data_IF_527503339843
#
_entry.id   IF_527503339843
#
_cell.length_a   1.000
_cell.length_b   1.000
_cell.length_c   1.000
_cell.angle_alpha   90.00
_cell.angle_beta   90.00
_cell.angle_gamma   90.00
#
_symmetry.space_group_name_H-M   'P 1'
#
loop_
_entity.id
_entity.type
_entity.pdbx_description
1 polymer ?
#
# COMPACT_ATOMS: atom_id res chain seq x y z
N UNK A 1 -0.68 -11.92 16.55
CA UNK A 1 -1.77 -11.39 15.92
C UNK A 1 -1.79 -11.78 14.72
N UNK A 2 -2.62 -12.56 13.83
CA UNK A 2 -2.54 -13.00 12.46
C UNK A 2 -2.89 -12.19 11.47
N UNK A 3 -3.44 -11.21 11.96
CA UNK A 3 -3.69 -10.14 10.99
C UNK A 3 -2.67 -9.49 9.96
N UNK A 4 -1.52 -9.44 10.28
CA UNK A 4 -0.37 -9.20 9.15
C UNK A 4 -0.16 -10.47 8.23
N UNK A 5 -0.04 -11.84 8.88
CA UNK A 5 0.04 -12.69 7.46
C UNK A 5 -1.31 -12.81 6.46
N UNK A 6 -2.46 -12.60 6.96
CA UNK A 6 -3.92 -12.32 6.45
C UNK A 6 -3.81 -11.36 5.13
N UNK A 7 -3.07 -10.30 5.55
CA UNK A 7 -3.29 -9.18 4.64
C UNK A 7 -1.71 -9.43 3.77
N UNK A 8 -0.54 -9.79 4.16
CA UNK A 8 0.21 -10.47 3.62
C UNK A 8 -0.54 -11.27 2.35
N UNK A 9 -1.40 -12.22 2.62
CA UNK A 9 -1.50 -13.20 1.83
C UNK A 9 -2.67 -12.62 0.71
N UNK A 10 -3.91 -11.84 1.18
CA UNK A 10 -4.73 -11.21 0.49
C UNK A 10 -3.27 -10.34 -0.64
N UNK A 11 -2.78 -9.39 -0.05
CA UNK A 11 -2.00 -8.43 -1.59
C UNK A 11 -1.29 -9.28 -2.31
N UNK A 12 -0.82 -10.33 -1.82
CA UNK A 12 0.41 -11.35 -2.77
C UNK A 12 -0.51 -12.08 -3.41
N UNK A 13 -1.74 -12.94 -3.11
CA UNK A 13 -3.10 -13.48 -3.88
C UNK A 13 -3.55 -12.44 -4.98
N UNK A 14 -3.85 -11.33 -4.69
CA UNK A 14 -4.08 -10.35 -6.12
C UNK A 14 -3.40 -9.93 -7.11
N UNK A 15 -2.15 -9.46 -6.05
CA UNK A 15 -0.94 -9.21 -7.10
C UNK A 15 -0.18 -10.17 -8.05
N UNK A 16 -0.67 -11.51 -7.82
CA UNK A 16 -0.14 -12.57 -8.36
C UNK A 16 -1.30 -12.91 -9.73
N UNK A 17 -2.20 -12.34 -9.70
CA UNK A 17 -3.52 -12.32 -10.87
C UNK A 17 -2.91 -11.32 -11.62
N UNK A 18 -2.47 -10.14 -11.46
CA UNK A 18 -2.42 -9.35 -12.03
C UNK A 18 -1.13 -9.06 -12.89
N UNK A 19 -1.77 -8.87 -14.16
CA UNK A 19 -0.76 -9.03 -15.60
C UNK A 19 -0.66 -8.14 -16.45
N UNK A 20 -0.26 -7.93 -17.39
CA UNK A 20 -0.32 -7.43 -18.17
C UNK A 20 -1.37 -6.83 -19.34
N UNK A 21 -2.73 -8.14 -19.31
CA UNK A 21 -3.76 -8.11 -20.28
C UNK A 21 -4.74 -7.48 -18.82
N UNK A 22 -4.46 -7.74 -18.09
CA UNK A 22 -6.20 -7.21 -17.04
C UNK A 22 -5.61 -6.07 -16.21
N UNK A 23 -4.27 -5.29 -16.51
CA UNK A 23 -4.13 -4.21 -15.16
C UNK A 23 -4.68 -3.53 -16.50
N UNK A 24 -4.99 -3.28 -17.22
CA UNK A 24 -6.04 -1.77 -17.53
C UNK A 24 -7.71 -2.09 -16.98
N UNK A 25 -8.04 -3.51 -16.33
CA UNK A 25 -9.07 -3.52 -15.74
C UNK A 25 -9.43 -3.59 -14.52
N UNK A 26 -8.12 -3.96 -13.99
CA UNK A 26 -8.41 -4.15 -12.16
C UNK A 26 -7.77 -3.26 -11.18
N UNK A 27 -6.56 -2.51 -12.35
CA UNK A 27 -6.05 -1.10 -11.19
C UNK A 27 -7.74 0.22 -12.02
N UNK A 28 -7.84 0.31 -10.66
CA UNK A 28 -8.96 1.95 -11.08
C UNK A 28 -8.89 3.17 -11.40
N UNK A 29 -7.32 3.43 -11.81
CA UNK A 29 -7.07 4.31 -12.31
C UNK A 29 -7.04 4.12 -14.10
N UNK A 30 -6.51 3.33 -13.83
CA UNK A 30 -6.51 2.73 -15.46
C UNK A 30 -8.06 2.10 -16.15
N UNK A 31 -8.74 1.49 -15.27
CA UNK A 31 -10.25 0.87 -15.64
C UNK A 31 -10.98 1.93 -16.01
N UNK A 32 -10.86 3.41 -15.34
CA UNK A 32 -11.42 4.16 -15.82
C UNK A 32 -10.81 5.63 -16.79
N UNK A 33 -9.98 4.57 -17.54
CA UNK A 33 -9.28 5.95 -18.52
C UNK A 33 -10.05 5.59 -19.98
N UNK A 34 -9.65 6.33 -20.67
CA UNK A 34 -10.14 6.59 -21.98
C UNK A 34 -9.19 5.50 -22.90
N UNK A 35 -9.53 4.73 -23.71
CA UNK A 35 -8.83 3.97 -24.30
C UNK A 35 -7.49 5.03 -25.13
N UNK A 36 -8.18 5.75 -25.51
CA UNK A 36 -6.99 6.89 -26.05
C UNK A 36 -5.64 7.14 -24.79
N UNK A 37 -5.91 7.45 -23.97
CA UNK A 37 -5.05 7.69 -22.69
C UNK A 37 -4.23 6.14 -22.05
N UNK A 38 -5.40 5.45 -22.74
CA UNK A 38 -4.65 4.12 -21.92
C UNK A 38 -3.52 3.65 -23.19
N UNK A 39 -3.41 3.92 -24.47
CA UNK A 39 -2.30 4.09 -25.04
C UNK A 39 -1.27 4.64 -25.03
N UNK A 40 -0.68 5.51 -24.41
CA UNK A 40 -0.01 6.37 -23.49
C UNK A 40 0.83 5.35 -22.44
N UNK A 41 0.02 4.47 -21.85
CA UNK A 41 0.78 3.87 -21.00
C UNK A 41 1.27 2.29 -21.15
N UNK A 42 2.73 2.61 -20.47
CA UNK A 42 3.28 1.03 -20.33
C UNK A 42 2.89 -0.13 -19.58
N UNK A 43 1.49 -0.58 -19.96
CA UNK A 43 1.11 -1.26 -18.74
C UNK A 43 1.83 -2.75 -18.02
N UNK A 44 3.31 -2.94 -19.08
CA UNK A 44 4.33 -3.82 -18.36
C UNK A 44 4.74 -3.70 -17.32
N UNK A 45 5.06 -2.21 -17.63
CA UNK A 45 6.24 -1.64 -16.68
C UNK A 45 5.39 -1.31 -14.98
N UNK A 46 3.90 -0.99 -15.22
CA UNK A 46 3.40 -0.65 -14.40
C UNK A 46 2.53 -2.09 -13.69
N UNK A 47 2.36 -3.00 -14.02
CA UNK A 47 2.14 -4.39 -13.01
C UNK A 47 3.74 -4.43 -12.92
N UNK A 48 5.03 -4.42 -13.61
CA UNK A 48 6.42 -4.81 -12.56
C UNK A 48 5.91 -4.03 -11.76
N UNK A 49 5.80 -2.67 -11.28
CA UNK A 49 5.66 -2.16 -10.21
C UNK A 49 4.68 -2.28 -9.21
N UNK A 50 3.91 -2.27 -9.62
CA UNK A 50 2.72 -2.86 -8.59
C UNK A 50 3.25 -4.20 -8.07
N UNK A 51 3.71 -4.87 -8.91
CA UNK A 51 4.62 -6.36 -7.78
C UNK A 51 5.50 -6.12 -7.14
N UNK A 52 6.82 -5.22 -7.76
CA UNK A 52 7.31 -5.36 -6.86
C UNK A 52 6.75 -4.39 -5.69
N UNK A 53 6.05 -3.61 -5.36
CA UNK A 53 5.67 -2.76 -4.69
C UNK A 53 4.93 -3.79 -3.54
N UNK A 54 3.71 -4.18 -4.16
CA UNK A 54 2.72 -5.38 -3.43
C UNK A 54 3.69 -6.44 -2.50
N UNK A 55 4.38 -7.12 -3.12
CA UNK A 55 5.01 -8.34 -2.58
C UNK A 55 6.62 -7.76 -1.81
N UNK A 56 7.33 -6.31 -1.84
CA UNK A 56 7.46 -5.85 -1.01
C UNK A 56 6.79 -5.57 0.35
N UNK A 57 5.82 -5.20 0.61
CA UNK A 57 4.66 -4.83 1.62
C UNK A 57 4.26 -6.11 2.32
N UNK A 58 3.89 -7.17 1.24
CA UNK A 58 3.73 -8.14 1.97
C UNK A 58 4.76 -9.58 2.32
N UNK A 59 5.88 -9.27 2.22
CA UNK A 59 7.30 -9.77 2.83
C UNK A 59 7.37 -8.97 4.28
N UNK A 60 7.25 -7.69 3.73
CA UNK A 60 6.97 -7.00 5.02
C UNK A 60 6.65 -7.20 6.40
N UNK A 61 5.12 -7.59 5.75
CA UNK A 61 3.91 -7.88 6.92
C UNK A 61 4.69 -9.35 7.83
N UNK A 62 5.12 -9.96 6.60
CA UNK A 62 5.60 -11.39 6.86
C UNK A 62 6.62 -11.36 7.79
N UNK A 63 7.29 -10.38 7.61
CA UNK A 63 8.66 -10.19 8.84
C UNK A 63 8.15 -9.90 9.56
N UNK A 64 7.47 -8.53 9.64
CA UNK A 64 6.56 -8.09 11.36
C UNK A 64 6.12 -9.10 12.28
N UNK A 65 5.09 -10.17 10.85
CA UNK A 65 4.55 -10.85 11.40
C UNK A 65 5.43 -11.98 12.18
N UNK A 66 6.62 -12.66 11.78
CA UNK A 66 7.38 -13.51 12.26
C UNK A 66 8.01 -12.96 13.60
N UNK A 67 8.55 -11.44 13.70
CA UNK A 67 9.04 -10.93 14.90
C UNK A 67 7.66 -10.94 15.96
N UNK A 68 6.60 -10.93 15.66
CA UNK A 68 5.89 -11.15 17.20
C UNK A 68 6.01 -11.98 17.67
N UNK A 69 6.59 -13.38 16.94
CA UNK A 69 6.38 -14.40 17.61
C UNK A 69 7.60 -14.68 18.87
N UNK A 70 8.69 -13.39 18.86
CA UNK A 70 9.07 -13.16 19.64
C UNK A 70 9.55 -12.11 20.42
N UNK A 71 8.55 -11.07 20.09
CA UNK A 71 8.46 -9.65 20.71
C UNK A 71 7.26 -9.80 21.07
N UNK A 72 6.86 -9.17 22.63
CA UNK A 72 5.54 -9.49 23.42
C UNK A 72 5.07 -8.13 23.41
N UNK A 73 5.60 -6.97 22.18
CA UNK A 73 5.50 -5.50 22.40
C UNK A 73 4.32 -5.23 21.58
N UNK A 74 2.85 -5.26 21.53
CA UNK A 74 1.45 -4.81 20.96
C UNK A 74 1.87 -3.60 20.09
N UNK A 75 1.96 -2.51 21.02
CA UNK A 75 2.05 -1.32 20.43
C UNK A 75 3.35 -1.07 19.18
N UNK A 76 4.68 -1.89 19.39
CA UNK A 76 5.37 -1.65 18.24
C UNK A 76 4.39 -2.11 17.29
N UNK A 77 4.04 -3.34 17.26
CA UNK A 77 3.35 -4.30 16.20
C UNK A 77 2.74 -3.52 15.72
N UNK A 78 1.60 -2.98 15.63
CA UNK A 78 0.59 -1.79 15.67
C UNK A 78 1.29 -0.81 14.55
N UNK A 79 1.90 -0.24 15.07
CA UNK A 79 2.98 1.20 14.64
C UNK A 79 3.52 0.41 13.40
N UNK A 80 4.09 -0.50 13.66
CA UNK A 80 5.33 -1.42 12.73
C UNK A 80 4.17 -1.90 11.13
N UNK A 81 2.91 -2.19 11.65
CA UNK A 81 1.81 -2.66 10.42
C UNK A 81 1.85 -1.75 10.13
N UNK A 82 0.85 -0.26 10.61
CA UNK A 82 0.45 1.15 10.47
C UNK A 82 1.73 1.71 9.24
N UNK A 83 2.83 1.95 9.90
CA UNK A 83 3.71 2.53 9.45
C UNK A 83 4.36 1.48 7.86
N UNK A 84 4.14 0.33 7.80
CA UNK A 84 4.84 -0.60 6.66
C UNK A 84 3.66 -0.56 5.80
N UNK A 85 2.62 -0.72 5.92
CA UNK A 85 1.42 -0.22 4.77
C UNK A 85 1.25 1.09 4.62
N UNK A 86 1.20 1.97 5.43
CA UNK A 86 1.22 3.59 4.39
C UNK A 86 2.08 3.91 3.82
N UNK A 87 3.66 3.41 3.87
CA UNK A 87 4.42 3.96 3.49
C UNK A 87 5.07 3.12 2.50
N UNK A 88 4.68 1.82 2.33
CA UNK A 88 4.79 1.28 1.61
C UNK A 88 3.95 1.20 0.65
N UNK A 89 3.14 1.98 0.10
CA UNK A 89 2.16 2.35 -1.20
C UNK A 89 3.21 3.59 -1.92
N UNK A 90 3.86 4.46 -1.01
CA UNK A 90 4.71 5.61 -1.35
C UNK A 90 5.38 5.53 -2.78
N UNK A 91 6.04 4.29 -3.34
CA UNK A 91 6.77 4.47 -4.34
C UNK A 91 5.56 4.03 -5.34
N UNK A 92 4.66 3.56 -5.21
CA UNK A 92 3.95 3.66 -6.57
C UNK A 92 3.83 5.12 -7.54
N UNK A 93 3.88 6.09 -6.53
CA UNK A 93 3.71 7.34 -6.93
C UNK A 93 5.06 7.99 -7.61
N UNK A 94 6.05 7.31 -6.99
CA UNK A 94 7.18 8.04 -8.30
C UNK A 94 7.84 7.16 -9.05
N UNK A 95 7.96 6.20 -9.21
CA UNK A 95 7.97 4.99 -10.01
C UNK A 95 7.09 4.87 -11.30
N UNK A 96 6.13 4.87 -11.02
CA UNK A 96 4.63 4.44 -12.02
C UNK A 96 4.86 6.04 -13.16
N UNK A 97 5.12 6.93 -12.87
CA UNK A 97 5.25 8.14 -13.59
C UNK A 97 5.98 8.06 -15.29
N UNK A 98 7.25 7.26 -14.67
CA UNK A 98 8.13 7.09 -16.22
C UNK A 98 7.31 6.22 -16.86
N UNK A 99 6.32 5.46 -16.83
CA UNK A 99 5.56 4.11 -17.77
C UNK A 99 3.81 4.74 -17.54
N UNK A 100 3.89 6.05 -17.17
CA UNK A 100 2.96 6.64 -17.88
C UNK A 100 2.59 8.11 -18.40
N UNK A 101 2.74 8.16 -19.37
CA UNK A 101 3.16 9.37 -20.63
C UNK A 101 1.86 10.78 -20.65
N UNK A 102 1.16 10.30 -20.19
CA UNK A 102 -0.31 11.12 -19.89
C UNK A 102 0.14 12.86 -19.40
N UNK A 103 -0.50 13.60 -20.06
CA UNK A 103 -0.89 14.79 -19.43
C UNK A 103 -1.99 15.01 -18.80
N UNK A 104 -1.45 15.32 -17.61
CA UNK A 104 -2.52 15.11 -16.06
C UNK A 104 -2.70 16.44 -16.29
N UNK A 105 -3.79 16.65 -16.29
CA UNK A 105 -4.71 17.90 -14.91
C UNK A 105 -3.85 18.57 -13.75
N UNK A 106 -4.27 19.72 -13.43
CA UNK A 106 -3.56 19.97 -12.01
C UNK A 106 -4.08 19.62 -11.40
N UNK A 107 -5.04 19.57 -11.28
CA UNK A 107 -6.00 18.63 -9.85
C UNK A 107 -5.31 17.19 -9.63
N UNK A 108 -5.68 16.51 -11.01
CA UNK A 108 -5.00 15.24 -11.07
C UNK A 108 -3.53 15.18 -10.24
N UNK A 109 -2.93 15.92 -10.45
CA UNK A 109 -1.44 16.22 -9.96
C UNK A 109 -1.38 16.36 -8.39
N UNK A 110 -2.80 17.77 -8.02
CA UNK A 110 -2.57 17.70 -6.40
C UNK A 110 -3.34 17.01 -6.01
N UNK A 111 -4.36 15.95 -6.50
CA UNK A 111 -4.88 15.04 -5.75
C UNK A 111 -3.63 13.64 -5.53
N UNK A 112 -2.78 13.45 -6.28
CA UNK A 112 -1.54 12.38 -6.32
C UNK A 112 -0.67 13.29 -5.17
N UNK A 113 -0.08 14.42 -5.17
CA UNK A 113 0.23 15.06 -3.99
C UNK A 113 -0.31 14.61 -2.68
N UNK A 114 -1.59 15.02 -2.70
CA UNK A 114 -2.26 14.82 -1.39
C UNK A 114 -2.50 13.25 -0.96
N UNK A 115 -2.38 12.51 -1.69
CA UNK A 115 -2.45 11.13 -1.28
C UNK A 115 -1.62 10.89 -0.76
N UNK A 116 -0.01 11.46 -1.35
CA UNK A 116 1.07 10.86 -0.97
C UNK A 116 1.43 11.72 0.43
N UNK A 117 1.33 12.88 0.68
CA UNK A 117 1.03 12.94 1.87
C UNK A 117 0.11 12.66 3.11
N UNK A 118 -1.28 12.05 2.44
CA UNK A 118 -2.01 11.60 3.44
C UNK A 118 -1.27 10.17 4.12
N UNK A 119 -0.78 9.36 3.19
CA UNK A 119 -0.17 7.86 3.51
C UNK A 119 1.24 8.78 4.84
N UNK A 120 2.03 9.42 4.20
CA UNK A 120 2.85 9.84 4.91
C UNK A 120 2.68 10.24 6.18
N UNK A 121 1.84 11.49 5.83
CA UNK A 121 1.54 12.10 7.81
C UNK A 121 0.26 11.13 8.46
N UNK A 122 -0.63 10.82 7.70
CA UNK A 122 -1.68 9.41 8.43
C UNK A 122 -1.40 8.20 9.16
N UNK A 123 0.00 8.07 8.18
CA UNK A 123 0.90 7.03 8.73
C UNK A 123 1.21 7.30 10.27
N UNK A 124 2.16 8.39 10.44
CA UNK A 124 2.33 9.14 11.57
C UNK A 124 1.49 9.29 12.58
N UNK A 125 -0.23 10.10 11.85
CA UNK A 125 -0.46 10.38 12.68
C UNK A 125 -1.25 9.34 13.58
N UNK A 126 -1.25 8.26 12.97
CA UNK A 126 -2.13 6.66 13.68
C UNK A 126 -1.20 6.25 14.43
N UNK A 127 -0.13 5.85 14.01
CA UNK A 127 1.19 5.44 15.04
C UNK A 127 1.26 6.36 16.06
N UNK A 128 1.26 7.46 15.92
CA UNK A 128 1.14 8.73 17.54
C UNK A 128 0.25 8.04 18.37
N UNK A 129 -1.09 7.83 17.74
CA UNK A 129 -2.58 7.88 18.59
C UNK A 129 -2.09 6.19 19.32
N UNK A 130 -1.62 5.53 18.49
CA UNK A 130 -1.32 3.64 18.83
C UNK A 130 -0.23 4.24 20.58
N UNK A 131 0.31 4.65 19.32
CA UNK A 131 2.12 4.97 20.73
C UNK A 131 0.91 6.03 22.72
N UNK A 132 0.40 6.70 22.13
CA UNK A 132 -0.22 7.35 23.32
C UNK A 132 -1.70 6.40 24.06
N UNK A 133 -2.61 5.43 23.58
CA UNK A 133 -3.53 5.17 23.72
C UNK A 133 -2.69 3.62 24.99
N UNK A 134 -3.60 3.74 26.03
CA UNK A 134 -3.47 2.64 27.00
C UNK A 134 -3.66 0.94 25.93
N UNK A 135 -2.54 0.32 26.96
CA UNK A 135 -2.57 -0.92 26.02
C UNK A 135 -4.10 -1.66 26.18
N UNK A 136 -4.48 -1.63 27.42
CA UNK A 136 -6.02 -2.05 27.85
C UNK A 136 -6.94 -1.32 26.61
N UNK A 137 -6.88 -0.87 26.19
CA UNK A 137 -8.17 0.19 25.59
C UNK A 137 -7.49 -0.61 24.42
N UNK A 138 -7.12 -1.04 23.86
CA UNK A 138 -6.11 -1.52 22.45
C UNK A 138 -6.73 -2.82 22.26
N UNK A 139 -6.73 -3.85 23.33
CA UNK A 139 -7.08 -5.23 23.65
C UNK A 139 -8.18 -5.40 24.09
N UNK A 140 -9.26 -4.48 24.52
CA UNK A 140 -10.16 -4.67 25.14
C UNK A 140 -11.62 -4.56 24.35
N UNK A 141 -11.37 -4.39 23.01
CA UNK A 141 -12.24 -4.79 21.64
C UNK A 141 -11.86 -5.90 21.46
N UNK A 142 -11.12 -6.79 21.43
CA UNK A 142 -10.66 -8.38 21.73
C UNK A 142 -11.38 -9.38 22.56
N UNK A 143 -12.18 -8.82 23.15
CA UNK A 143 -12.86 -10.09 23.91
C UNK A 143 -14.13 -10.06 23.69
#
# INVERSE_FOLDING_TARGET
MYAGFIIAFILCFFTSLLNEENAGSLLSGYNTMSDERKKNVDFKGIVKIHKIVFYSISAYLVVISLINLFVDNLKFMFIAMTLGLSWGFIPLFFLGSNHDKNVYKPWELWFQRFMFAFLFLGGLIVSYFIFITPLNELTSNNL
#
